data_IF_003730303357
#
_entry.id   IF_003730303357
#
_cell.length_a   1.000
_cell.length_b   1.000
_cell.length_c   1.000
_cell.angle_alpha   90.00
_cell.angle_beta   90.00
_cell.angle_gamma   90.00
#
_symmetry.space_group_name_H-M   'P 1'
#
loop_
_entity.id
_entity.type
_entity.pdbx_description
1 polymer ?
#
# COMPACT_ATOMS: atom_id res chain seq x y z
N UNK A 1 5.58 -13.23 -13.33
CA UNK A 1 6.11 -12.80 -12.41
C UNK A 1 5.85 -13.50 -10.82
N UNK A 2 7.02 -13.65 -10.42
CA UNK A 2 6.95 -14.77 -9.30
C UNK A 2 6.27 -14.44 -8.03
N UNK A 3 5.57 -14.90 -6.91
CA UNK A 3 5.46 -14.23 -5.71
C UNK A 3 5.96 -15.48 -4.56
N UNK A 4 6.45 -14.87 -3.78
CA UNK A 4 6.16 -12.70 -2.89
C UNK A 4 6.81 -11.86 -3.88
N UNK A 5 5.93 -11.15 -4.45
CA UNK A 5 6.92 -9.97 -5.01
C UNK A 5 7.73 -9.40 -3.27
N UNK A 6 8.33 -9.20 -2.99
CA UNK A 6 9.64 -8.41 -2.22
C UNK A 6 9.70 -6.74 -2.82
N UNK A 7 9.68 -6.00 -2.04
CA UNK A 7 9.55 -4.58 -2.49
C UNK A 7 10.37 -4.19 -0.89
N UNK A 8 11.25 -3.25 -0.66
CA UNK A 8 12.05 -2.48 0.12
C UNK A 8 11.19 -1.02 0.17
N UNK A 9 10.52 -1.32 1.27
CA UNK A 9 9.66 0.16 1.47
C UNK A 9 10.28 1.00 2.44
N UNK A 10 9.70 2.17 2.35
CA UNK A 10 10.27 3.71 2.66
C UNK A 10 10.33 3.58 4.23
N UNK A 11 9.48 3.04 4.92
CA UNK A 11 9.67 2.71 6.54
C UNK A 11 9.76 1.66 6.87
N UNK A 12 8.37 0.82 6.58
CA UNK A 12 8.35 -0.59 7.02
C UNK A 12 9.20 -1.97 6.58
N UNK A 13 10.32 -1.27 6.08
CA UNK A 13 11.18 -2.56 5.44
C UNK A 13 11.10 -3.54 4.53
N UNK A 14 11.19 -4.16 4.68
CA UNK A 14 11.05 -4.95 3.70
C UNK A 14 9.28 -5.98 3.26
N UNK A 15 8.63 -5.43 2.64
CA UNK A 15 7.43 -5.22 2.53
C UNK A 15 7.26 -6.59 1.36
N UNK A 16 6.59 -7.76 2.08
CA UNK A 16 5.85 -8.72 1.18
C UNK A 16 4.83 -8.66 0.73
N UNK A 17 3.85 -8.78 -0.95
CA UNK A 17 3.56 -9.14 -2.20
C UNK A 17 3.32 -10.47 -1.79
N UNK A 18 1.92 -10.84 -0.62
CA UNK A 18 1.47 -12.59 -1.66
C UNK A 18 0.56 -12.74 -2.85
N UNK A 19 1.06 -13.91 -3.49
CA UNK A 19 -0.14 -14.30 -4.51
C UNK A 19 -1.52 -13.94 -3.94
N UNK A 20 -1.84 -14.58 -2.88
CA UNK A 20 -3.15 -14.68 -2.28
C UNK A 20 -4.00 -12.94 -2.47
N UNK A 21 -3.16 -12.10 -1.60
CA UNK A 21 -2.83 -10.58 -1.82
C UNK A 21 -3.51 -10.09 -2.96
N UNK A 22 -2.26 -10.26 -4.28
CA UNK A 22 -2.72 -9.86 -5.19
C UNK A 22 -3.88 -9.72 -5.76
N UNK A 23 -4.21 -11.44 -5.79
CA UNK A 23 -5.28 -11.91 -6.52
C UNK A 23 -6.48 -10.95 -5.50
N UNK A 24 -6.47 -10.89 -4.52
CA UNK A 24 -7.44 -10.30 -3.77
C UNK A 24 -7.58 -8.69 -4.50
N UNK A 25 -6.56 -8.39 -4.74
CA UNK A 25 -6.57 -6.59 -5.71
C UNK A 25 -7.06 -6.88 -7.32
N UNK A 26 -6.57 -7.99 -7.54
CA UNK A 26 -7.18 -8.11 -8.91
C UNK A 26 -8.69 -8.25 -9.42
N UNK A 27 -9.09 -9.26 -8.33
CA UNK A 27 -10.71 -9.60 -8.01
C UNK A 27 -11.34 -8.09 -8.12
N UNK A 28 -10.77 -7.57 -7.37
CA UNK A 28 -11.52 -6.20 -7.19
C UNK A 28 -11.73 -5.12 -8.65
N UNK A 29 -10.21 -4.68 -9.32
CA UNK A 29 -9.92 -4.76 -10.67
C UNK A 29 -10.71 -5.57 -11.61
N UNK A 30 -11.51 -6.31 -11.74
CA UNK A 30 -12.24 -7.49 -12.54
C UNK A 30 -13.72 -7.32 -12.23
N UNK A 31 -14.05 -6.68 -11.29
CA UNK A 31 -15.35 -6.13 -10.88
C UNK A 31 -15.45 -4.62 -11.38
N UNK A 32 -14.52 -3.87 -12.08
CA UNK A 32 -14.44 -2.51 -12.07
C UNK A 32 -14.17 -1.24 -11.38
N UNK A 33 -13.71 -1.99 -9.84
CA UNK A 33 -12.97 -0.65 -9.24
C UNK A 33 -11.52 -0.44 -9.85
N UNK A 34 -11.39 0.92 -9.52
CA UNK A 34 -9.55 1.53 -10.13
C UNK A 34 -9.23 1.18 -8.54
N UNK A 35 -8.03 0.23 -8.99
CA UNK A 35 -6.97 0.05 -8.42
C UNK A 35 -5.40 -0.27 -9.10
N UNK A 36 -4.53 0.39 -8.01
CA UNK A 36 -3.42 0.17 -8.61
C UNK A 36 -2.69 -0.91 -9.38
N UNK A 37 -1.65 -0.84 -10.56
CA UNK A 37 -1.11 -2.02 -10.81
C UNK A 37 0.04 -2.78 -9.62
N UNK A 38 0.85 -3.19 -10.13
CA UNK A 38 1.88 -3.95 -9.19
C UNK A 38 3.10 -2.78 -9.31
N UNK A 39 3.18 -1.77 -10.54
CA UNK A 39 4.23 -1.49 -10.48
C UNK A 39 3.82 -0.28 -9.56
N UNK A 40 2.72 0.84 -10.00
CA UNK A 40 2.47 1.71 -8.96
C UNK A 40 2.61 1.07 -7.46
N UNK A 41 1.78 0.03 -7.04
CA UNK A 41 2.25 -0.64 -5.61
C UNK A 41 3.33 -0.29 -4.99
N UNK A 42 3.96 -1.01 -6.03
CA UNK A 42 6.00 -1.10 -5.82
C UNK A 42 6.67 0.52 -5.86
N UNK A 43 5.92 1.94 -6.23
CA UNK A 43 6.37 2.89 -6.09
C UNK A 43 5.94 3.41 -4.93
N UNK A 44 5.05 2.71 -4.92
CA UNK A 44 3.90 3.77 -3.44
C UNK A 44 4.67 3.16 -2.60
N UNK A 45 5.32 2.19 -1.93
CA UNK A 45 5.81 1.68 -1.00
C UNK A 45 7.59 1.92 -1.11
N UNK A 46 8.19 2.13 -2.18
CA UNK A 46 9.44 3.05 -2.09
C UNK A 46 9.65 4.18 -1.88
N UNK A 47 9.00 4.80 -2.65
CA UNK A 47 9.27 6.07 -2.81
C UNK A 47 7.73 7.19 -2.35
N UNK A 48 6.75 7.10 -1.08
CA UNK A 48 5.37 7.76 -1.18
C UNK A 48 5.91 9.62 -0.66
N UNK A 49 4.79 10.24 -0.64
CA UNK A 49 4.77 11.36 -0.42
C UNK A 49 4.31 11.35 0.93
N UNK A 50 3.37 10.55 1.41
CA UNK A 50 2.84 10.60 3.05
C UNK A 50 2.78 9.07 3.28
N UNK A 51 3.30 8.77 4.63
CA UNK A 51 2.84 7.33 5.43
C UNK A 51 1.87 7.80 7.14
N UNK A 52 0.99 6.92 6.86
CA UNK A 52 0.16 7.40 7.87
C UNK A 52 -0.14 5.92 8.59
N UNK A 53 -0.26 5.82 10.10
CA UNK A 53 -0.68 4.90 10.85
C UNK A 53 -2.64 4.89 10.52
N UNK A 54 -2.88 3.51 10.98
CA UNK A 54 -4.43 3.63 10.71
C UNK A 54 -4.90 3.95 11.91
N UNK A 55 -5.90 5.09 12.29
CA UNK A 55 -6.87 4.96 13.41
C UNK A 55 -7.22 3.86 14.10
N UNK A 56 -7.65 2.75 13.39
CA UNK A 56 -8.71 1.72 13.76
C UNK A 56 -7.52 0.49 14.25
N UNK A 57 -5.97 0.49 13.46
CA UNK A 57 -5.31 -0.43 13.96
C UNK A 57 -3.92 -0.31 13.65
N UNK A 58 -3.31 -0.41 15.10
CA UNK A 58 -2.14 0.33 15.12
C UNK A 58 -0.73 -0.37 14.01
N UNK A 59 -1.38 -1.96 14.10
CA UNK A 59 -0.92 -2.83 13.47
C UNK A 59 -0.57 -2.30 11.55
N UNK A 60 -1.61 -1.37 11.10
CA UNK A 60 -1.72 -1.07 10.23
C UNK A 60 -0.96 0.12 9.68
N UNK A 61 -0.46 0.32 8.35
CA UNK A 61 0.12 1.33 8.19
C UNK A 61 -0.59 2.07 6.17
N UNK A 62 -0.86 3.09 6.18
CA UNK A 62 -1.15 3.28 4.87
C UNK A 62 0.01 4.51 4.12
N UNK A 63 0.36 4.11 2.81
CA UNK A 63 1.14 4.59 2.43
C UNK A 63 0.61 5.31 1.36
N UNK A 64 0.56 6.67 0.94
CA UNK A 64 0.12 7.34 0.08
C UNK A 64 1.18 8.03 -1.12
N UNK A 65 1.17 8.08 -2.60
CA UNK A 65 1.31 8.29 -3.41
C UNK A 65 0.23 9.20 -4.62
N UNK A 66 0.83 9.96 -5.12
CA UNK A 66 0.04 10.98 -6.08
C UNK A 66 0.55 10.55 -7.56
N UNK A 67 -0.72 10.34 -8.48
CA UNK A 67 -1.41 10.15 -9.67
C UNK A 67 -1.71 10.31 -10.00
N UNK A 68 -1.74 11.90 -10.70
CA UNK A 68 -2.50 12.91 -11.16
C UNK A 68 -3.18 13.34 -9.87
N UNK A 69 -4.73 13.38 -10.15
CA UNK A 69 -5.81 13.95 -9.39
C UNK A 69 -6.14 13.02 -7.79
N UNK A 70 -5.75 11.38 -8.31
CA UNK A 70 -5.81 10.36 -7.42
C UNK A 70 -4.36 9.75 -6.31
N UNK A 71 -4.55 9.78 -5.60
CA UNK A 71 -3.86 8.93 -4.32
C UNK A 71 -3.72 7.31 -5.03
N UNK A 72 -2.50 6.52 -5.41
CA UNK A 72 -2.57 5.04 -5.22
C UNK A 72 -2.09 4.94 -3.58
N UNK A 73 -3.13 4.25 -2.90
CA UNK A 73 -2.88 3.79 -0.92
C UNK A 73 -3.22 2.25 -1.01
N UNK A 74 -1.42 2.15 -0.58
CA UNK A 74 -0.68 0.62 -0.25
C UNK A 74 -1.10 0.95 0.90
N UNK A 75 -1.87 -0.11 1.34
CA UNK A 75 -2.15 -0.41 3.15
C UNK A 75 -1.68 -1.89 3.85
N UNK A 76 -0.29 -1.54 4.23
CA UNK A 76 0.44 -2.52 5.00
C UNK A 76 0.18 -2.70 6.16
N UNK A 77 0.14 -4.37 6.71
CA UNK A 77 0.26 -4.56 7.67
C UNK A 77 1.21 -5.36 8.53
N UNK A 78 1.57 -5.00 9.80
CA UNK A 78 2.51 -6.06 10.00
C UNK A 78 1.92 -7.20 10.73
N UNK A 79 2.54 -8.73 11.04
CA UNK A 79 2.30 -9.77 11.73
C UNK A 79 3.73 -10.54 11.97
N UNK A 80 3.67 -11.10 12.99
CA UNK A 80 4.55 -12.26 13.44
C UNK A 80 5.47 -12.86 12.18
N UNK A 81 5.39 -12.95 11.57
CA UNK A 81 6.08 -12.90 10.20
C UNK A 81 6.69 -11.64 9.57
N UNK A 82 6.28 -10.65 9.57
CA UNK A 82 6.42 -9.32 9.03
C UNK A 82 5.61 -8.29 8.21
N UNK A 83 6.34 -7.52 7.62
CA UNK A 83 5.03 -6.34 6.83
C UNK A 83 4.65 -7.01 5.49
N UNK A 84 3.00 -6.69 5.27
CA UNK A 84 3.03 -7.35 3.82
C UNK A 84 1.99 -6.78 3.40
N UNK A 85 1.82 -6.56 2.24
CA UNK A 85 0.30 -5.34 1.37
C UNK A 85 -0.95 -6.09 2.22
N UNK A 86 -1.76 -5.94 2.96
CA UNK A 86 -3.01 -6.59 3.24
C UNK A 86 -3.95 -6.08 1.90
N UNK A 87 -3.85 -4.72 1.05
CA UNK A 87 -5.00 -4.09 0.13
C UNK A 87 -3.94 -2.95 -0.50
N UNK A 88 -4.36 -2.54 -2.00
CA UNK A 88 -4.50 -1.49 -2.51
C UNK A 88 -5.34 -0.83 -3.29
N UNK A 89 -5.53 0.83 -3.43
CA UNK A 89 -6.94 1.15 -4.01
C UNK A 89 -6.42 2.45 -4.15
N UNK A 90 -7.29 3.31 -5.46
CA UNK A 90 -7.05 4.92 -5.69
C UNK A 90 -8.18 5.30 -4.77
N UNK A 91 -7.51 6.62 -4.34
CA UNK A 91 -8.52 7.37 -3.32
C UNK A 91 -7.90 8.84 -4.00
N UNK A 92 -9.44 9.63 -3.62
CA UNK A 92 -9.30 11.13 -4.06
C UNK A 92 -8.67 12.41 -3.22
N UNK A 93 -8.57 11.53 -1.99
CA UNK A 93 -7.93 12.00 -1.08
C UNK A 93 -6.83 11.45 0.31
N UNK A 94 -6.29 11.71 0.83
CA UNK A 94 -5.43 11.01 1.98
C UNK A 94 -5.99 11.08 3.31
N UNK A 95 -6.82 9.60 3.81
CA UNK A 95 -7.35 9.75 4.79
C UNK A 95 -7.06 10.06 6.22
N UNK A 96 -8.02 10.65 7.44
CA UNK A 96 -7.20 11.53 8.33
C UNK A 96 -6.23 9.70 8.73
N UNK A 97 -5.35 10.06 10.10
CA UNK A 97 -4.47 9.22 10.72
C UNK A 97 -3.28 10.10 11.33
N UNK A 98 -2.44 8.65 12.15
CA UNK A 98 -1.00 9.52 12.87
C UNK A 98 -0.41 9.59 11.65
N UNK A 99 0.17 11.31 11.20
CA UNK A 99 1.60 11.17 10.44
C UNK A 99 2.52 10.22 11.12
N UNK A 100 3.19 9.63 10.02
CA UNK A 100 4.23 8.71 10.21
C UNK A 100 5.36 9.05 9.59
N UNK A 101 5.26 9.52 8.74
CA UNK A 101 6.43 10.24 7.95
C UNK A 101 5.77 11.25 6.42
N UNK A 102 6.37 11.88 6.16
CA UNK A 102 6.03 12.73 4.79
C UNK A 102 7.44 13.18 4.29
N UNK A 103 7.38 13.18 3.38
CA UNK A 103 8.77 13.59 2.27
C UNK A 103 8.56 15.10 2.64
N UNK A 104 9.96 15.36 2.20
CA UNK A 104 10.67 16.34 2.56
C UNK A 104 10.91 17.39 1.07
#
# INVERSE_FOLDING_TARGET
MTFPVLVQSQLDGLVRLTRERWKHIEEKIQKGERRPDITMITQTLKDPEEIRASNHDPEVHLYYRAYGSRWSVVVIKHDPHGSFVLTAYMADRVKQGGLLWRKS
#
